data_IF_358108523730
#
_entry.id   IF_358108523730
#
_cell.length_a   1.000
_cell.length_b   1.000
_cell.length_c   1.000
_cell.angle_alpha   90.00
_cell.angle_beta   90.00
_cell.angle_gamma   90.00
#
_symmetry.space_group_name_H-M   'P 1'
#
loop_
_entity.id
_entity.type
_entity.pdbx_description
1 polymer ?
#
# COMPACT_ATOMS: atom_id res chain seq x y z
N UNK A 1 -55.02 -7.30 77.96
CA UNK A 1 -54.36 -8.09 76.82
C UNK A 1 -54.92 -7.37 75.21
N UNK A 2 -56.14 -6.64 75.33
CA UNK A 2 -56.96 -6.31 73.81
C UNK A 2 -55.85 -4.75 73.55
N UNK A 3 -55.86 -3.73 75.02
CA UNK A 3 -55.27 -2.69 74.81
C UNK A 3 -53.88 -2.77 74.13
N UNK A 4 -52.63 -3.69 74.71
CA UNK A 4 -51.47 -3.99 74.62
C UNK A 4 -51.45 -4.35 72.88
N UNK A 5 -52.32 -4.77 72.37
CA UNK A 5 -52.47 -5.30 71.13
C UNK A 5 -52.67 -4.01 70.02
N UNK A 6 -54.03 -3.33 70.51
CA UNK A 6 -54.08 -2.15 69.74
C UNK A 6 -53.19 -1.21 69.88
N UNK A 7 -52.07 -0.93 71.06
CA UNK A 7 -51.38 -0.02 71.02
C UNK A 7 -49.66 -0.72 70.52
N UNK A 8 -48.99 -1.81 69.59
CA UNK A 8 -48.07 -2.62 68.97
C UNK A 8 -48.81 -1.83 67.81
N UNK A 9 -50.08 -2.22 67.59
CA UNK A 9 -50.42 -1.98 66.01
C UNK A 9 -50.36 -0.58 65.60
N UNK A 10 -50.62 0.14 66.45
CA UNK A 10 -50.34 1.89 66.51
C UNK A 10 -48.86 2.21 66.24
N UNK A 11 -48.42 1.46 67.16
CA UNK A 11 -46.65 1.58 66.42
C UNK A 11 -46.14 1.22 65.67
N UNK A 12 -46.19 -0.07 65.24
CA UNK A 12 -46.18 -0.72 64.14
C UNK A 12 -46.46 -0.01 62.63
N UNK A 13 -47.49 0.40 62.86
CA UNK A 13 -48.06 1.74 61.62
C UNK A 13 -47.46 2.92 61.30
N UNK A 14 -46.90 3.48 62.27
CA UNK A 14 -46.15 4.61 62.60
C UNK A 14 -44.39 4.16 62.59
N UNK A 15 -44.40 3.07 62.24
CA UNK A 15 -42.85 2.49 62.00
C UNK A 15 -42.23 2.73 60.95
N UNK A 16 -43.39 2.27 60.11
CA UNK A 16 -43.40 1.87 58.40
C UNK A 16 -44.52 2.03 57.82
N UNK A 17 -44.70 3.49 57.25
CA UNK A 17 -45.77 3.71 56.64
C UNK A 17 -45.93 3.35 55.08
N UNK A 18 -46.52 2.79 54.40
CA UNK A 18 -46.67 2.27 53.17
C UNK A 18 -46.12 3.11 52.42
N UNK A 19 -46.06 4.83 52.61
CA UNK A 19 -45.62 5.93 51.75
C UNK A 19 -43.71 6.01 52.38
N UNK A 20 -43.57 5.35 53.07
CA UNK A 20 -42.01 4.74 53.09
C UNK A 20 -41.46 3.80 52.61
N UNK A 21 -42.19 2.88 52.12
CA UNK A 21 -41.99 1.56 51.57
C UNK A 21 -42.28 2.05 50.07
N UNK A 22 -43.25 3.00 49.41
CA UNK A 22 -43.10 3.52 48.10
C UNK A 22 -42.10 4.64 48.04
N UNK A 23 -41.67 5.35 48.66
CA UNK A 23 -40.74 6.24 48.52
C UNK A 23 -39.23 5.28 48.69
N UNK A 24 -39.26 4.18 48.84
CA UNK A 24 -37.95 3.29 48.71
C UNK A 24 -37.86 2.77 47.87
N UNK A 25 -39.13 2.25 47.08
CA UNK A 25 -39.44 1.71 46.08
C UNK A 25 -39.18 2.67 44.79
N UNK A 26 -38.95 4.06 45.01
CA UNK A 26 -38.90 4.99 43.81
C UNK A 26 -37.92 5.09 44.16
N UNK A 27 -36.48 4.93 45.11
CA UNK A 27 -35.68 5.21 45.31
C UNK A 27 -34.45 4.19 44.29
N UNK A 28 -34.94 3.22 44.74
CA UNK A 28 -34.46 1.76 44.32
C UNK A 28 -34.84 1.54 42.66
N UNK A 29 -35.46 2.10 42.16
CA UNK A 29 -36.07 2.36 40.87
C UNK A 29 -34.73 3.41 40.15
N UNK A 30 -34.97 4.72 40.60
CA UNK A 30 -34.24 5.54 40.24
C UNK A 30 -32.49 5.13 40.57
N UNK A 31 -32.25 3.78 41.37
CA UNK A 31 -30.88 3.96 41.43
C UNK A 31 -30.00 3.01 40.02
N UNK A 32 -31.35 1.83 40.01
CA UNK A 32 -31.10 1.04 38.90
C UNK A 32 -31.62 1.50 37.75
N UNK A 33 -32.04 2.50 37.44
CA UNK A 33 -32.07 3.21 36.26
C UNK A 33 -30.87 3.56 36.02
N UNK A 34 -30.39 4.70 36.57
CA UNK A 34 -29.01 5.22 36.59
C UNK A 34 -27.97 4.47 36.01
N UNK A 35 -27.74 3.22 37.32
CA UNK A 35 -26.84 2.41 37.12
C UNK A 35 -26.92 1.56 35.37
N UNK A 36 -28.32 1.05 35.35
CA UNK A 36 -28.05 0.81 33.92
C UNK A 36 -27.92 1.36 32.67
N UNK A 37 -28.29 3.34 32.80
CA UNK A 37 -27.97 4.01 31.88
C UNK A 37 -26.24 4.43 31.76
N UNK A 38 -25.60 4.16 32.74
CA UNK A 38 -24.21 4.03 33.19
C UNK A 38 -23.50 3.37 32.66
N UNK A 39 -24.10 1.81 32.43
CA UNK A 39 -23.27 0.51 32.02
C UNK A 39 -23.66 0.59 30.42
N UNK A 40 -24.84 0.72 30.02
CA UNK A 40 -24.76 1.47 28.15
C UNK A 40 -24.08 2.12 28.54
N UNK A 41 -23.77 3.37 28.63
CA UNK A 41 -22.75 4.09 28.24
C UNK A 41 -21.14 3.24 28.49
N UNK A 42 -20.63 3.03 29.25
CA UNK A 42 -19.40 1.86 29.03
C UNK A 42 -19.20 1.01 27.74
N UNK A 43 -20.37 0.11 28.13
CA UNK A 43 -20.44 -0.82 26.96
C UNK A 43 -20.42 -0.10 25.69
N UNK A 44 -21.05 0.87 25.51
CA UNK A 44 -21.03 1.83 24.17
C UNK A 44 -19.38 2.24 24.14
N UNK A 45 -19.19 2.87 24.97
CA UNK A 45 -17.55 3.34 24.94
C UNK A 45 -16.47 2.07 24.15
N UNK A 46 -16.54 1.10 25.57
CA UNK A 46 -16.00 -0.36 24.99
C UNK A 46 -15.79 -0.60 24.13
N UNK A 47 -17.21 -0.97 23.43
CA UNK A 47 -17.27 -1.52 21.77
C UNK A 47 -16.95 -0.24 20.69
N UNK A 48 -17.15 1.19 20.69
CA UNK A 48 -16.12 1.91 19.89
C UNK A 48 -14.78 1.92 20.29
N UNK A 49 -14.06 1.97 21.27
CA UNK A 49 -12.56 1.76 21.50
C UNK A 49 -11.77 0.05 20.71
N UNK A 50 -12.89 -0.93 21.30
CA UNK A 50 -12.62 -2.30 20.59
C UNK A 50 -12.47 -1.93 18.90
N UNK A 51 -13.65 -1.39 18.73
CA UNK A 51 -13.18 -0.97 17.12
C UNK A 51 -12.31 -0.27 16.22
N UNK A 52 -12.08 0.58 17.32
CA UNK A 52 -11.40 1.95 16.98
C UNK A 52 -9.82 1.01 16.84
N UNK A 53 -9.72 0.27 17.96
CA UNK A 53 -8.30 -0.62 17.79
C UNK A 53 -7.93 -1.78 16.70
N UNK A 54 -9.22 -2.38 16.07
CA UNK A 54 -9.18 -3.50 15.75
C UNK A 54 -9.33 -3.02 14.30
N UNK A 55 -9.61 -1.46 13.50
CA UNK A 55 -9.05 -0.45 12.42
C UNK A 55 -8.01 -0.09 12.31
N UNK A 56 -7.67 0.49 13.39
CA UNK A 56 -5.87 0.52 13.47
C UNK A 56 -4.78 -0.07 13.26
N UNK A 57 -5.79 -1.59 13.68
CA UNK A 57 -4.60 -2.87 13.27
C UNK A 57 -4.35 -2.85 11.66
N UNK A 58 -6.09 -3.18 11.90
CA UNK A 58 -6.14 -3.30 9.82
C UNK A 58 -5.38 -2.28 9.13
N UNK A 59 -5.34 -1.17 9.82
CA UNK A 59 -5.20 0.02 8.58
C UNK A 59 -3.32 -0.36 8.53
N UNK A 60 -2.78 -0.33 9.73
CA UNK A 60 -1.27 -0.48 10.28
C UNK A 60 -0.99 -2.02 9.15
N UNK A 61 -1.79 -3.00 9.03
CA UNK A 61 -1.62 -4.01 8.25
C UNK A 61 -1.38 -3.97 6.63
N UNK A 62 -2.61 -2.81 6.30
CA UNK A 62 -2.66 -2.51 5.23
C UNK A 62 -1.55 -1.53 4.66
N UNK A 63 -1.08 -0.58 5.31
CA UNK A 63 0.09 0.20 4.72
C UNK A 63 1.60 -0.30 4.72
N UNK A 64 1.88 -1.38 5.63
CA UNK A 64 2.39 -2.09 5.62
C UNK A 64 2.92 -2.92 3.96
N UNK A 65 1.67 -3.63 4.03
CA UNK A 65 1.67 -4.33 2.66
C UNK A 65 1.84 -3.49 1.39
N UNK A 66 1.24 -2.41 1.71
CA UNK A 66 1.36 -1.09 0.19
C UNK A 66 2.88 -1.06 0.13
N UNK A 67 4.10 -0.59 1.45
CA UNK A 67 5.33 -0.44 1.46
C UNK A 67 6.07 -1.46 0.84
N UNK A 68 5.11 -2.92 1.24
CA UNK A 68 6.23 -4.25 0.37
C UNK A 68 6.04 -4.25 -0.85
N UNK A 69 4.73 -3.87 -1.68
CA UNK A 69 4.55 -3.82 -2.71
C UNK A 69 5.38 -3.05 -3.85
N UNK A 70 5.27 -1.89 -2.86
CA UNK A 70 6.20 -0.47 -3.73
C UNK A 70 7.82 -0.86 -3.63
N UNK A 71 8.45 -1.45 -2.63
CA UNK A 71 9.84 -2.10 -2.77
C UNK A 71 9.84 -2.87 -3.96
N UNK A 72 9.17 -3.94 -3.98
CA UNK A 72 8.92 -5.26 -4.94
C UNK A 72 8.73 -4.55 -6.48
N UNK A 73 7.46 -3.55 -6.61
CA UNK A 73 8.16 -3.12 -7.61
C UNK A 73 9.06 -2.13 -8.25
N UNK A 74 9.59 -1.32 -7.27
CA UNK A 74 10.91 -0.56 -7.40
C UNK A 74 11.43 -1.90 -7.92
N UNK A 75 11.98 -3.13 -7.35
CA UNK A 75 13.40 -3.69 -7.40
C UNK A 75 12.94 -4.47 -8.78
N UNK A 76 11.80 -5.15 -9.25
CA UNK A 76 11.40 -5.48 -10.87
C UNK A 76 11.41 -4.36 -11.68
N UNK A 77 11.55 -3.12 -11.37
CA UNK A 77 12.16 -1.95 -12.42
C UNK A 77 13.07 -1.35 -12.66
N UNK A 78 14.64 -2.21 -11.48
CA UNK A 78 15.57 -1.81 -12.00
C UNK A 78 15.91 -3.52 -12.34
N UNK A 79 15.34 -4.33 -12.18
CA UNK A 79 15.56 -5.33 -12.96
C UNK A 79 15.93 -5.24 -14.34
N UNK A 80 14.52 -4.97 -14.35
CA UNK A 80 13.96 -4.48 -16.14
C UNK A 80 14.89 -3.76 -17.15
N UNK A 81 15.65 -2.84 -16.20
CA UNK A 81 16.01 -1.50 -16.44
C UNK A 81 17.57 -2.37 -16.73
N UNK A 82 18.36 -3.56 -16.26
CA UNK A 82 19.51 -3.68 -15.87
C UNK A 82 19.76 -4.38 -16.57
N UNK A 83 18.45 -5.88 -17.13
CA UNK A 83 18.27 -6.41 -17.80
C UNK A 83 18.27 -6.05 -19.73
N UNK A 84 17.73 -4.83 -19.88
CA UNK A 84 17.54 -3.96 -20.90
C UNK A 84 19.00 -2.98 -21.17
N UNK A 85 19.72 -2.63 -20.20
CA UNK A 85 20.99 -2.08 -20.54
C UNK A 85 21.73 -3.32 -20.64
N UNK A 86 21.53 -4.59 -19.89
CA UNK A 86 22.67 -5.53 -20.43
C UNK A 86 22.29 -5.79 -21.80
N UNK A 87 21.14 -6.16 -22.37
CA UNK A 87 20.60 -6.73 -24.00
C UNK A 87 21.44 -4.90 -25.08
N UNK A 88 21.46 -3.76 -24.12
CA UNK A 88 22.20 -2.66 -25.10
C UNK A 88 23.59 -3.30 -25.33
N UNK A 89 24.06 -3.42 -23.91
CA UNK A 89 25.71 -3.43 -24.17
C UNK A 89 26.79 -3.33 -25.18
N UNK A 90 25.82 -4.52 -25.71
CA UNK A 90 26.11 -5.06 -27.51
C UNK A 90 25.93 -4.76 -28.49
N UNK A 91 25.20 -3.80 -28.64
CA UNK A 91 24.61 -3.06 -29.87
C UNK A 91 25.31 -1.93 -30.05
N UNK A 92 25.79 -1.67 -31.14
CA UNK A 92 26.80 -0.52 -31.30
C UNK A 92 25.83 0.21 -33.04
N UNK A 93 25.22 1.10 -32.67
CA UNK A 93 24.79 1.90 -33.80
C UNK A 93 26.01 2.86 -35.05
N UNK A 94 25.97 1.89 -35.71
CA UNK A 94 26.46 3.51 -36.89
C UNK A 94 26.20 4.05 -37.73
N UNK A 95 26.60 4.89 -37.62
CA UNK A 95 25.98 6.59 -38.76
C UNK A 95 26.61 6.69 -39.73
N UNK A 96 26.83 7.12 -41.18
CA UNK A 96 26.96 7.24 -42.48
C UNK A 96 27.44 6.33 -43.32
N UNK A 97 27.10 4.96 -43.02
CA UNK A 97 27.64 4.02 -43.82
C UNK A 97 26.47 4.49 -45.16
N UNK A 98 26.58 4.16 -46.21
CA UNK A 98 26.06 4.82 -47.64
C UNK A 98 24.87 3.12 -47.30
N UNK A 99 23.33 3.55 -48.22
CA UNK A 99 23.06 2.46 -48.37
C UNK A 99 22.63 1.73 -49.89
N UNK A 100 24.16 1.89 -50.76
CA UNK A 100 23.97 1.44 -52.00
C UNK A 100 25.22 0.14 -51.73
N UNK A 101 25.48 -0.37 -50.11
CA UNK A 101 25.84 -2.08 -50.15
C UNK A 101 24.83 -2.43 -50.01
N UNK A 102 24.27 -3.25 -51.58
CA UNK A 102 23.00 -4.35 -51.23
C UNK A 102 24.00 -4.94 -51.96
N UNK A 103 24.23 -6.29 -51.53
CA UNK A 103 24.76 -7.30 -52.31
C UNK A 103 25.48 -8.57 -51.54
N UNK A 104 26.58 -7.87 -50.26
CA UNK A 104 27.07 -8.84 -49.09
C UNK A 104 26.32 -8.38 -47.73
N UNK A 105 26.55 -9.91 -47.00
CA UNK A 105 25.79 -9.39 -45.53
C UNK A 105 26.82 -8.37 -44.93
N UNK A 106 25.78 -7.62 -44.54
CA UNK A 106 25.84 -6.50 -43.75
C UNK A 106 27.11 -7.30 -42.71
N UNK A 107 27.18 -8.00 -42.01
CA UNK A 107 27.87 -8.87 -41.03
C UNK A 107 29.13 -8.77 -41.63
N UNK A 108 29.31 -9.65 -42.83
CA UNK A 108 30.69 -9.85 -43.28
C UNK A 108 31.60 -8.29 -43.61
N UNK A 109 31.05 -7.41 -44.13
CA UNK A 109 31.45 -5.90 -44.32
C UNK A 109 31.57 -5.01 -43.22
N UNK A 110 30.96 -4.97 -42.03
CA UNK A 110 31.07 -4.61 -40.92
C UNK A 110 32.26 -5.01 -40.27
N UNK A 111 32.19 -7.02 -40.26
CA UNK A 111 33.43 -7.34 -39.70
C UNK A 111 34.76 -6.91 -40.26
N UNK A 112 34.77 -7.05 -41.76
CA UNK A 112 35.76 -6.78 -41.91
C UNK A 112 36.48 -4.79 -42.29
N UNK A 113 35.31 -4.37 -41.65
CA UNK A 113 35.55 -2.85 -41.70
C UNK A 113 35.94 -2.64 -39.80
N UNK A 114 35.73 -3.04 -39.07
CA UNK A 114 36.42 -3.26 -37.50
C UNK A 114 37.56 -3.88 -37.95
N UNK A 115 37.87 -4.90 -38.57
CA UNK A 115 38.91 -5.36 -38.48
C UNK A 115 40.09 -4.58 -38.65
N UNK A 116 39.94 -3.69 -39.77
CA UNK A 116 40.86 -2.95 -40.62
C UNK A 116 40.80 -1.72 -39.51
N UNK A 117 39.97 -1.46 -39.07
CA UNK A 117 40.02 -0.07 -38.20
C UNK A 117 40.77 -0.51 -36.72
N UNK A 118 40.59 -1.48 -36.09
CA UNK A 118 41.40 -2.30 -34.85
C UNK A 118 42.63 -2.64 -35.34
N UNK A 119 43.07 -2.77 -36.71
CA UNK A 119 44.27 -3.57 -36.84
C UNK A 119 44.39 -4.63 -36.89
N UNK A 120 43.34 -5.15 -36.55
CA UNK A 120 43.50 -7.30 -36.47
C UNK A 120 43.57 -7.75 -37.65
N UNK A 121 44.57 -8.27 -37.70
CA UNK A 121 44.62 -9.59 -39.05
C UNK A 121 43.88 -10.07 -38.76
N UNK A 122 43.09 -11.60 -37.94
CA UNK A 122 42.50 -12.17 -37.31
C UNK A 122 41.07 -11.84 -37.58
N UNK A 123 40.67 -12.73 -38.70
CA UNK A 123 38.93 -12.76 -39.16
C UNK A 123 37.74 -13.15 -37.74
N UNK A 124 38.69 -14.16 -37.35
CA UNK A 124 37.62 -14.79 -35.81
C UNK A 124 37.85 -13.72 -34.57
N UNK A 125 38.76 -12.62 -34.50
CA UNK A 125 38.60 -11.77 -32.80
C UNK A 125 37.18 -11.14 -32.60
N UNK A 126 37.11 -10.59 -34.22
CA UNK A 126 35.49 -10.00 -33.98
C UNK A 126 34.27 -10.54 -34.09
N UNK A 127 33.87 -11.07 -34.05
CA UNK A 127 32.11 -11.69 -34.18
C UNK A 127 31.25 -11.07 -34.13
N UNK A 128 30.44 -10.38 -35.41
CA UNK A 128 29.19 -9.97 -35.64
C UNK A 128 28.18 -10.75 -35.97
N UNK A 129 27.19 -10.91 -34.16
CA UNK A 129 26.05 -12.06 -34.28
C UNK A 129 24.65 -11.80 -34.94
N UNK A 130 24.53 -10.35 -35.20
CA UNK A 130 23.49 -9.71 -36.09
C UNK A 130 23.92 -8.37 -36.45
N UNK A 131 23.75 -7.99 -37.27
CA UNK A 131 23.70 -6.91 -38.06
C UNK A 131 22.14 -6.36 -38.90
N UNK A 132 21.68 -5.41 -38.87
CA UNK A 132 20.58 -4.85 -39.31
C UNK A 132 20.47 -3.55 -39.61
N UNK A 133 19.99 -2.42 -41.05
CA UNK A 133 19.87 -1.28 -40.83
C UNK A 133 18.45 -1.14 -39.76
N UNK A 134 18.79 -0.11 -39.16
CA UNK A 134 17.34 0.67 -37.99
C UNK A 134 16.92 1.24 -38.89
N UNK A 135 15.89 1.14 -38.64
CA UNK A 135 14.63 2.26 -39.70
C UNK A 135 14.43 3.83 -38.97
N UNK A 136 14.73 4.21 -39.99
CA UNK A 136 15.00 5.63 -39.34
C UNK A 136 13.43 6.15 -39.16
N UNK A 137 13.73 6.50 -37.84
CA UNK A 137 12.83 7.33 -36.61
C UNK A 137 12.24 8.58 -37.75
N UNK A 138 11.17 8.77 -37.81
CA UNK A 138 10.90 10.24 -38.13
C UNK A 138 11.63 11.34 -37.74
N UNK A 139 12.25 12.44 -37.99
CA UNK A 139 12.72 13.40 -37.42
C UNK A 139 11.64 14.29 -37.40
N UNK A 140 11.35 14.19 -36.14
CA UNK A 140 10.40 15.05 -35.87
C UNK A 140 10.50 14.72 -34.20
N UNK A 141 11.01 15.13 -33.33
CA UNK A 141 10.98 16.70 -32.80
C UNK A 141 12.19 17.39 -32.27
N UNK A 142 12.69 18.55 -33.18
CA UNK A 142 13.83 19.18 -32.66
C UNK A 142 12.83 19.45 -30.75
N UNK A 143 13.49 19.16 -29.82
CA UNK A 143 12.73 19.44 -28.01
C UNK A 143 13.95 20.58 -28.59
N UNK A 144 13.10 21.93 -28.57
CA UNK A 144 13.58 23.33 -28.22
C UNK A 144 14.01 23.51 -26.77
N UNK A 145 14.80 23.35 -26.22
CA UNK A 145 15.30 22.86 -24.98
C UNK A 145 14.73 25.09 -24.65
N UNK A 146 13.80 25.26 -24.07
CA UNK A 146 13.02 26.29 -23.82
C UNK A 146 13.55 27.15 -22.07
N UNK A 147 15.06 27.39 -21.88
CA UNK A 147 15.29 28.47 -20.71
C UNK A 147 14.10 29.58 -20.72
N UNK A 148 13.55 29.44 -19.71
CA UNK A 148 13.24 30.68 -18.82
C UNK A 148 12.80 30.45 -17.45
#
# INVERSE_FOLDING_TARGET
MAQVRADLRTISQAMFTKTDAGAMEASLKCSIQAKLAMIRQDVSSATLQASATTFSQQHNAVELAATRQGNMLLDVRRHIEDLDNRGRRCNIRIRGLPDNIQGEPLEAMLQALFNFILGNDDPENFQVHRAHRALRQPRTAVCTRSSK
#
